data_IF_453567808684
#
_entry.id   IF_453567808684
#
_cell.length_a   1.000
_cell.length_b   1.000
_cell.length_c   1.000
_cell.angle_alpha   90.00
_cell.angle_beta   90.00
_cell.angle_gamma   90.00
#
_symmetry.space_group_name_H-M   'P 1'
#
loop_
_entity.id
_entity.type
_entity.pdbx_description
1 polymer ?
#
# COMPACT_ATOMS: atom_id res chain seq x y z
N UNK A 1 -9.52 -13.64 15.27
CA UNK A 1 -8.81 -12.61 15.92
C UNK A 1 -8.54 -13.05 16.91
N UNK A 2 -8.42 -14.17 18.23
CA UNK A 2 -7.40 -13.87 19.17
C UNK A 2 -6.19 -15.13 19.07
N UNK A 3 -6.55 -16.20 17.93
CA UNK A 3 -5.23 -17.06 17.18
C UNK A 3 -4.03 -16.55 16.56
N UNK A 4 -4.35 -15.40 16.06
CA UNK A 4 -3.09 -14.62 15.29
C UNK A 4 -2.43 -15.48 14.14
N UNK A 5 -3.37 -16.39 13.75
CA UNK A 5 -3.13 -17.21 12.55
C UNK A 5 -4.14 -16.91 11.34
N UNK A 6 -4.01 -17.29 10.00
CA UNK A 6 -4.70 -17.57 8.89
C UNK A 6 -4.91 -18.90 8.61
N UNK A 7 -6.03 -19.05 8.47
CA UNK A 7 -6.19 -20.77 8.23
C UNK A 7 -7.00 -20.91 6.72
N UNK A 8 -6.99 -21.59 6.02
CA UNK A 8 -7.03 -22.20 4.44
C UNK A 8 -7.99 -23.39 4.30
N UNK A 9 -9.00 -23.47 4.00
CA UNK A 9 -9.97 -24.50 3.75
C UNK A 9 -10.00 -24.70 2.00
N UNK A 10 -10.79 -26.18 1.76
CA UNK A 10 -11.30 -25.92 0.66
C UNK A 10 -12.61 -25.59 0.72
N UNK A 11 -13.40 -25.88 -1.15
CA UNK A 11 -15.01 -25.03 -0.30
C UNK A 11 -16.15 -26.56 -0.45
N UNK A 12 -15.16 -27.46 0.37
CA UNK A 12 -16.28 -27.79 0.86
C UNK A 12 -15.97 -28.23 2.68
N UNK A 13 -15.05 -27.18 3.08
CA UNK A 13 -14.74 -26.61 4.29
C UNK A 13 -13.72 -27.92 4.85
N UNK A 14 -13.08 -28.59 4.04
CA UNK A 14 -11.38 -29.07 4.78
C UNK A 14 -10.47 -28.10 4.69
N UNK A 15 -9.79 -28.72 5.79
CA UNK A 15 -8.53 -27.73 6.46
C UNK A 15 -7.83 -28.47 5.65
N UNK A 16 -6.72 -27.03 4.89
CA UNK A 16 -5.81 -26.96 3.97
C UNK A 16 -4.44 -27.22 4.10
N UNK A 17 -4.37 -25.88 5.15
CA UNK A 17 -3.19 -25.23 6.14
C UNK A 17 -3.53 -24.67 6.99
N UNK A 18 -2.38 -23.37 8.00
CA UNK A 18 -2.80 -22.37 8.51
C UNK A 18 -1.42 -22.13 8.26
N UNK A 19 -1.08 -20.61 8.47
CA UNK A 19 0.25 -19.95 9.06
C UNK A 19 0.04 -18.48 9.72
N UNK A 20 1.16 -18.07 10.21
CA UNK A 20 1.20 -16.39 11.21
C UNK A 20 1.33 -17.32 12.13
N UNK A 21 2.09 -16.83 13.33
CA UNK A 21 2.04 -16.19 15.02
C UNK A 21 1.49 -15.50 15.31
N UNK A 22 1.79 -15.46 16.54
CA UNK A 22 1.57 -14.24 17.34
C UNK A 22 3.02 -13.19 17.42
N UNK A 23 2.88 -11.83 17.35
CA UNK A 23 3.95 -10.84 17.38
C UNK A 23 3.95 -9.88 16.84
N UNK A 24 4.61 -9.10 16.84
CA UNK A 24 4.80 -7.85 16.19
C UNK A 24 5.51 -7.31 14.86
N UNK A 25 6.21 -8.12 14.85
CA UNK A 25 7.19 -7.72 13.28
C UNK A 25 6.05 -8.40 12.22
N UNK A 26 6.95 -8.00 11.31
CA UNK A 26 6.34 -8.49 9.59
C UNK A 26 6.38 -9.66 9.55
N UNK A 27 5.20 -10.80 8.93
CA UNK A 27 5.05 -12.01 8.96
C UNK A 27 4.18 -12.56 10.31
N UNK A 28 3.64 -11.38 11.36
CA UNK A 28 3.47 -12.04 12.32
C UNK A 28 1.84 -11.60 12.78
N UNK A 29 1.11 -11.61 13.50
CA UNK A 29 0.04 -11.11 13.99
C UNK A 29 -0.30 -10.33 15.21
N UNK A 30 -1.03 -9.64 15.55
CA UNK A 30 -1.04 -9.10 16.53
C UNK A 30 -2.82 -8.95 17.04
N UNK A 31 -3.56 -8.60 15.74
CA UNK A 31 -4.79 -8.85 15.52
C UNK A 31 -5.19 -8.63 14.79
N UNK A 32 -5.40 -9.77 13.43
CA UNK A 32 -5.40 -9.83 12.33
C UNK A 32 -7.13 -10.09 12.43
N UNK A 33 -7.84 -8.72 11.08
CA UNK A 33 -9.33 -8.25 11.18
C UNK A 33 -10.12 -8.52 9.98
N UNK A 34 -9.40 -7.87 8.96
CA UNK A 34 -9.39 -7.73 7.61
C UNK A 34 -8.99 -9.01 7.28
N UNK A 35 -9.25 -9.93 5.81
CA UNK A 35 -8.55 -10.68 4.96
C UNK A 35 -9.73 -10.57 3.63
N UNK A 36 -8.33 -10.56 2.37
CA UNK A 36 -8.93 -10.75 1.26
C UNK A 36 -7.79 -11.34 0.45
N UNK A 37 -8.24 -11.71 -0.52
CA UNK A 37 -7.29 -12.40 -1.88
C UNK A 37 -7.09 -12.03 -3.17
N UNK A 38 -6.48 -11.33 -3.78
CA UNK A 38 -6.13 -11.10 -5.32
C UNK A 38 -6.34 -11.83 -6.37
N UNK A 39 -6.11 -11.18 -7.86
CA UNK A 39 -6.62 -12.17 -8.58
C UNK A 39 -5.32 -12.95 -8.72
N UNK A 40 -4.13 -12.61 -8.10
CA UNK A 40 -2.67 -14.08 -8.42
C UNK A 40 -2.87 -14.85 -6.81
N UNK A 41 -3.83 -14.97 -6.58
CA UNK A 41 -4.27 -15.83 -4.98
C UNK A 41 -3.31 -15.59 -3.99
N UNK A 42 -2.97 -14.01 -4.21
CA UNK A 42 -1.99 -13.58 -2.64
C UNK A 42 -2.97 -13.61 -1.46
N UNK A 43 -2.39 -13.76 -0.36
CA UNK A 43 -3.53 -13.71 0.56
C UNK A 43 -2.83 -12.09 1.54
N UNK A 44 -4.21 -11.23 1.61
CA UNK A 44 -3.94 -10.01 2.46
C UNK A 44 -4.46 -9.51 3.36
N UNK A 45 -3.63 -9.53 4.81
CA UNK A 45 -4.51 -9.18 5.86
C UNK A 45 -3.82 -8.00 6.53
N UNK A 46 -5.10 -7.42 7.02
CA UNK A 46 -5.19 -5.88 7.86
C UNK A 46 -5.15 -6.00 9.13
N UNK A 47 -4.13 -6.06 9.86
CA UNK A 47 -3.86 -5.98 11.42
C UNK A 47 -4.39 -4.58 11.60
N UNK A 48 -5.29 -4.46 13.10
CA UNK A 48 -5.86 -3.62 13.61
C UNK A 48 -5.00 -3.20 14.88
N UNK A 49 -3.70 -3.99 15.14
CA UNK A 49 -3.16 -3.72 16.23
C UNK A 49 -1.95 -3.24 15.80
N UNK A 50 -1.20 -3.54 14.85
CA UNK A 50 -0.14 -3.27 14.01
C UNK A 50 0.05 -1.99 12.84
N UNK A 51 -1.65 -1.57 12.86
CA UNK A 51 -1.75 -0.58 12.08
C UNK A 51 -1.00 -0.77 10.44
N UNK A 52 -1.26 -1.84 10.10
CA UNK A 52 -0.42 -2.88 8.66
C UNK A 52 -1.21 -3.34 8.06
N UNK A 53 -1.43 -3.61 6.70
CA UNK A 53 -1.39 -4.44 5.92
C UNK A 53 -0.47 -5.26 5.20
N UNK A 54 -0.21 -6.89 5.19
CA UNK A 54 0.48 -7.44 4.80
C UNK A 54 -0.10 -8.29 3.79
N UNK A 55 0.76 -8.85 2.68
CA UNK A 55 0.49 -9.84 1.71
C UNK A 55 1.66 -10.74 1.94
N UNK A 56 0.59 -11.92 1.67
CA UNK A 56 1.62 -13.35 1.86
C UNK A 56 1.31 -14.24 0.62
N UNK A 57 2.16 -15.16 0.47
CA UNK A 57 1.94 -16.26 -0.78
C UNK A 57 0.75 -17.24 -0.21
N UNK A 58 0.20 -18.06 -1.13
CA UNK A 58 -0.68 -19.28 -0.47
C UNK A 58 -0.20 -19.82 0.38
N UNK A 59 1.53 -20.39 0.45
CA UNK A 59 1.73 -20.76 1.42
C UNK A 59 2.05 -20.34 2.42
N UNK A 60 2.00 -19.30 2.85
CA UNK A 60 2.27 -18.08 3.96
C UNK A 60 3.26 -16.90 4.17
N UNK A 61 4.45 -17.19 2.72
CA UNK A 61 5.39 -16.45 2.92
C UNK A 61 5.49 -15.00 3.03
N UNK A 62 5.81 -13.96 3.65
CA UNK A 62 5.52 -12.81 3.63
C UNK A 62 6.10 -12.15 2.12
N UNK A 63 5.64 -11.69 1.16
CA UNK A 63 5.57 -10.97 0.23
C UNK A 63 6.29 -9.11 0.76
N UNK A 64 5.25 -8.49 1.13
CA UNK A 64 5.21 -6.75 1.15
C UNK A 64 4.01 -6.88 2.43
N UNK A 65 4.47 -5.56 3.22
CA UNK A 65 3.74 -4.79 3.92
C UNK A 65 3.79 -3.44 3.62
N UNK A 66 2.56 -2.46 4.06
CA UNK A 66 2.33 -1.33 4.32
C UNK A 66 1.37 -0.92 5.32
N UNK A 67 1.71 0.45 5.30
CA UNK A 67 1.05 1.02 6.78
C UNK A 67 2.12 1.43 8.13
N UNK A 68 1.49 2.28 9.03
CA UNK A 68 2.55 2.34 9.79
C UNK A 68 1.14 2.94 10.92
N UNK A 69 0.82 3.03 12.19
CA UNK A 69 0.29 4.08 12.90
C UNK A 69 0.35 5.25 12.65
N UNK A 70 -0.70 5.77 12.55
CA UNK A 70 -1.50 7.36 11.85
C UNK A 70 -2.08 7.48 11.51
N UNK A 71 -2.44 9.11 10.95
CA UNK A 71 -4.00 9.44 10.61
C UNK A 71 -3.48 10.52 9.27
N UNK A 72 -1.89 9.91 8.58
CA UNK A 72 -1.66 10.41 7.03
C UNK A 72 -1.86 9.36 6.15
N UNK A 73 -1.89 9.98 4.66
CA UNK A 73 -2.00 9.23 3.72
C UNK A 73 -1.23 8.29 4.04
N UNK A 74 -1.65 6.44 3.81
CA UNK A 74 -0.59 5.71 4.05
C UNK A 74 -0.32 5.37 5.32
N UNK A 75 -0.94 5.92 6.09
CA UNK A 75 -0.78 5.20 7.97
C UNK A 75 -2.24 4.89 8.37
N UNK A 76 -2.42 3.92 9.16
CA UNK A 76 -3.91 3.98 9.49
C UNK A 76 -3.44 3.69 11.32
N UNK A 77 -5.13 3.90 11.25
CA UNK A 77 -5.64 3.93 12.71
C UNK A 77 -6.68 3.12 12.65
N UNK A 78 -6.15 1.61 13.55
CA UNK A 78 -7.62 0.66 14.15
C UNK A 78 -8.09 0.20 12.80
N UNK A 79 -7.15 -0.12 12.04
CA UNK A 79 -7.77 -1.02 10.54
C UNK A 79 -9.04 -1.89 11.41
N UNK A 80 -9.91 -2.27 10.29
CA UNK A 80 -11.43 -3.04 10.32
C UNK A 80 -11.46 -3.95 9.32
N UNK A 81 -11.19 -3.19 7.82
CA UNK A 81 -11.82 -4.06 6.89
C UNK A 81 -10.85 -4.15 5.90
N UNK A 82 -10.70 -5.21 4.97
CA UNK A 82 -10.05 -5.10 3.74
C UNK A 82 -10.69 -5.56 2.69
N UNK A 83 -10.85 -4.72 1.44
CA UNK A 83 -11.14 -5.04 0.22
C UNK A 83 -10.76 -5.35 -0.91
N UNK A 84 -10.16 -6.16 -1.64
CA UNK A 84 -9.29 -6.10 -3.15
C UNK A 84 -10.42 -6.33 -4.28
N UNK A 85 -10.23 -5.45 -5.20
CA UNK A 85 -10.91 -5.70 -6.38
C UNK A 85 -10.45 -6.39 -7.69
N UNK A 86 -10.92 -6.86 -8.77
CA UNK A 86 -10.14 -7.51 -10.06
C UNK A 86 -9.22 -7.01 -10.60
N UNK A 87 -8.58 -5.52 -10.59
CA UNK A 87 -8.01 -4.33 -10.93
C UNK A 87 -6.62 -3.95 -9.65
N UNK A 88 -6.64 -4.91 -8.69
CA UNK A 88 -5.44 -4.82 -7.74
C UNK A 88 -5.50 -3.83 -7.33
N UNK A 89 -6.75 -3.18 -6.92
CA UNK A 89 -7.07 -1.70 -6.08
C UNK A 89 -7.42 -2.71 -4.62
N UNK A 90 -7.06 -1.77 -3.57
CA UNK A 90 -6.96 -2.63 -2.38
C UNK A 90 -7.33 -0.99 -1.41
N UNK A 91 -8.76 -1.44 -0.68
CA UNK A 91 -9.30 -0.61 -0.05
C UNK A 91 -9.31 -1.41 1.39
N UNK A 92 -8.77 -0.57 1.94
CA UNK A 92 -9.09 -0.36 3.60
C UNK A 92 -9.88 0.41 3.95
N UNK A 93 -10.90 0.07 5.31
CA UNK A 93 -11.32 0.95 6.26
C UNK A 93 -11.00 1.06 7.27
N UNK A 94 -11.11 2.07 8.42
CA UNK A 94 -10.52 2.33 9.63
C UNK A 94 -11.37 2.72 10.31
N UNK A 95 -11.82 2.02 11.60
CA UNK A 95 -12.64 2.47 13.06
C UNK A 95 -12.81 4.25 13.29
N UNK A 96 -11.19 4.77 12.91
CA UNK A 96 -10.78 5.63 13.71
C UNK A 96 -9.38 6.59 12.36
N UNK A 97 -10.06 7.30 11.95
CA UNK A 97 -10.57 8.15 12.48
C UNK A 97 -12.52 8.28 11.23
N UNK A 98 -12.58 7.32 10.87
CA UNK A 98 -13.81 6.62 10.20
C UNK A 98 -13.77 6.90 8.45
N UNK A 99 -12.42 6.30 7.72
CA UNK A 99 -11.68 6.61 7.13
C UNK A 99 -11.66 5.21 6.07
N UNK A 100 -11.70 5.35 4.71
CA UNK A 100 -11.14 4.64 3.59
C UNK A 100 -10.47 5.10 2.70
N UNK A 101 -9.49 4.52 2.42
CA UNK A 101 -7.93 4.44 1.50
C UNK A 101 -8.18 3.34 0.57
N UNK A 102 -7.95 4.01 -0.88
CA UNK A 102 -7.39 2.85 -1.56
C UNK A 102 -6.27 3.37 -2.08
N UNK A 103 -5.16 2.01 -2.21
CA UNK A 103 -4.18 1.82 -2.76
C UNK A 103 -4.12 1.32 -4.22
N UNK A 104 -3.23 1.21 -4.87
CA UNK A 104 -3.25 0.33 -6.15
C UNK A 104 -1.88 -0.24 -6.03
N UNK A 105 -2.03 -2.03 -5.72
CA UNK A 105 -1.08 -2.88 -6.39
C UNK A 105 -0.16 -3.13 -7.32
N UNK A 106 1.06 -2.17 -7.98
CA UNK A 106 1.30 -2.81 -9.35
C UNK A 106 1.90 -4.26 -9.54
N UNK A 107 1.78 -4.66 -10.53
CA UNK A 107 2.96 -6.16 -10.58
C UNK A 107 4.13 -5.65 -11.19
N UNK A 108 5.37 -6.42 -11.50
CA UNK A 108 6.81 -5.79 -11.90
C UNK A 108 6.72 -4.95 -12.83
N UNK A 109 5.79 -5.37 -13.66
CA UNK A 109 5.50 -4.49 -15.39
C UNK A 109 4.88 -3.45 -15.30
N UNK A 110 3.64 -3.84 -14.34
CA UNK A 110 3.24 -2.31 -14.35
C UNK A 110 4.21 -1.03 -13.90
N UNK A 111 5.08 -1.91 -12.65
CA UNK A 111 5.96 -0.85 -11.88
C UNK A 111 6.99 -0.37 -12.69
N UNK A 112 7.17 -0.98 -13.32
CA UNK A 112 8.44 -0.37 -14.30
C UNK A 112 8.31 0.28 -15.18
N UNK A 113 6.48 0.13 -16.41
CA UNK A 113 6.37 0.88 -16.88
C UNK A 113 6.01 2.62 -16.62
N UNK A 114 4.96 2.54 -15.24
CA UNK A 114 4.59 3.76 -14.42
C UNK A 114 5.99 4.46 -14.08
N UNK A 115 7.18 3.62 -13.87
CA UNK A 115 8.60 4.52 -13.15
C UNK A 115 9.17 5.01 -14.80
N UNK A 116 9.17 4.22 -15.18
CA UNK A 116 9.48 5.14 -17.04
C UNK A 116 8.67 6.83 -17.31
N UNK A 117 7.43 6.21 -17.18
CA UNK A 117 6.47 7.17 -17.85
C UNK A 117 6.61 8.37 -16.47
N UNK A 118 7.13 8.08 -15.57
CA UNK A 118 7.28 8.86 -14.10
C UNK A 118 8.75 9.94 -14.92
N UNK A 119 9.88 9.28 -14.80
CA UNK A 119 11.34 9.80 -15.67
C UNK A 119 10.78 10.76 -16.83
N UNK A 120 10.01 10.44 -17.53
CA UNK A 120 9.89 10.72 -19.05
C UNK A 120 9.01 12.18 -18.75
N UNK A 121 8.30 12.24 -17.70
CA UNK A 121 7.26 13.13 -17.34
C UNK A 121 8.18 14.62 -16.85
N UNK A 122 8.98 14.04 -15.70
CA UNK A 122 9.91 14.72 -14.99
C UNK A 122 11.47 15.52 -16.24
N UNK A 123 12.10 14.82 -17.18
CA UNK A 123 12.57 14.90 -18.02
C UNK A 123 11.87 16.12 -19.33
N UNK A 124 10.24 15.83 -19.60
CA UNK A 124 10.20 17.16 -20.37
C UNK A 124 9.24 18.33 -19.55
N UNK A 125 9.76 18.14 -18.39
CA UNK A 125 9.47 19.13 -17.40
C UNK A 125 10.50 20.25 -17.52
N UNK A 126 12.18 19.66 -17.06
CA UNK A 126 13.02 20.61 -16.87
C UNK A 126 13.43 21.00 -18.36
N UNK A 127 13.11 20.53 -19.32
CA UNK A 127 12.88 20.77 -20.79
C UNK A 127 12.55 21.89 -20.92
N UNK A 128 11.22 22.17 -20.53
CA UNK A 128 10.23 23.00 -20.72
C UNK A 128 10.68 24.60 -19.60
N UNK A 129 11.58 24.36 -18.58
CA UNK A 129 11.41 25.37 -17.96
C UNK A 129 12.84 26.24 -19.02
N UNK A 130 12.48 27.41 -19.95
CA UNK A 130 13.34 28.34 -20.45
C UNK A 130 14.01 29.53 -19.57
N UNK A 131 14.85 29.52 -19.43
CA UNK A 131 15.74 30.13 -18.43
C UNK A 131 15.10 31.94 -18.68
N UNK A 132 14.16 32.60 -17.81
CA UNK A 132 14.03 34.02 -18.20
C UNK A 132 15.14 34.81 -17.96
N UNK A 133 15.87 35.13 -18.94
CA UNK A 133 16.90 36.66 -19.21
C UNK A 133 15.75 37.78 -18.69
N UNK A 134 15.84 37.96 -17.59
CA UNK A 134 15.33 39.37 -17.33
C UNK A 134 16.60 40.46 -17.56
N UNK A 135 16.75 40.80 -18.15
CA UNK A 135 17.66 42.34 -18.70
C UNK A 135 17.56 43.26 -17.97
N UNK A 136 18.55 43.26 -17.24
CA UNK A 136 19.28 44.57 -16.25
C UNK A 136 18.64 45.56 -17.08
N UNK A 137 18.16 46.52 -16.45
CA UNK A 137 18.07 47.86 -17.05
C UNK A 137 18.63 48.97 -16.16
N UNK A 138 20.08 49.46 -16.92
CA UNK A 138 20.91 50.20 -15.80
C UNK A 138 20.05 51.38 -16.21
N UNK A 139 19.79 52.09 -15.16
CA UNK A 139 19.19 53.55 -15.09
C UNK A 139 21.00 54.21 -14.33
N UNK A 140 21.44 55.03 -14.89
CA UNK A 140 21.98 55.93 -15.13
C UNK A 140 21.37 57.17 -15.21
N UNK A 141 21.56 58.37 -14.00
CA UNK A 141 21.44 59.25 -13.87
C UNK A 141 21.66 59.96 -13.07
N UNK A 142 22.80 61.28 -12.88
CA UNK A 142 23.42 62.48 -12.48
C UNK A 142 22.02 63.00 -11.73
N UNK A 143 22.31 63.24 -10.50
CA UNK A 143 22.57 64.30 -9.99
C UNK A 143 22.03 64.76 -8.52
#
# INVERSE_FOLDING_TARGET
TYNNRIEIFDADGNFIRQFGKAGDRPGTFMRPKGIAVDVDGHVWVADAVQDRVQCFTPEGDLLIWMGGHGTLPGQFRTLAGLYIDKNNRIFTSEQYPGRVQMFRYFTDDEARAELARRKQAEKGNLDGAKPSTNAAATNSAAR
#
